data_IF_393296530606
#
_entry.id   IF_393296530606
#
_cell.length_a   1.000
_cell.length_b   1.000
_cell.length_c   1.000
_cell.angle_alpha   90.00
_cell.angle_beta   90.00
_cell.angle_gamma   90.00
#
_symmetry.space_group_name_H-M   'P 1'
#
loop_
_entity.id
_entity.type
_entity.pdbx_description
1 polymer ?
#
# COMPACT_ATOMS: atom_id res chain seq x y z
N UNK A 1 19.10 -2.79 5.06
CA UNK A 1 17.87 -3.69 5.51
C UNK A 1 18.10 -3.23 6.70
N UNK A 2 16.89 -2.81 7.22
CA UNK A 2 16.53 -2.29 8.91
C UNK A 2 15.11 -1.74 8.97
N UNK A 3 14.20 -1.48 7.42
CA UNK A 3 13.19 -0.69 7.29
C UNK A 3 11.86 -1.51 7.33
N UNK A 4 12.03 -2.60 8.05
CA UNK A 4 10.65 -3.14 7.45
C UNK A 4 9.68 -2.29 9.32
N UNK A 5 8.70 -2.43 8.93
CA UNK A 5 7.57 -1.76 9.92
C UNK A 5 6.57 -3.36 10.02
N UNK A 6 6.18 -3.69 10.85
CA UNK A 6 5.31 -4.92 11.18
C UNK A 6 3.70 -4.36 11.29
N UNK A 7 3.00 -4.70 10.29
CA UNK A 7 1.55 -4.21 10.55
C UNK A 7 0.66 -4.64 10.64
N UNK A 8 -0.37 -4.94 11.55
CA UNK A 8 -1.52 -5.57 11.77
C UNK A 8 -2.40 -5.07 10.77
N UNK A 9 -3.31 -6.33 10.10
CA UNK A 9 -3.93 -5.52 9.15
C UNK A 9 -5.19 -6.54 8.78
N UNK A 10 -6.33 -5.96 7.81
CA UNK A 10 -7.75 -6.81 7.48
C UNK A 10 -7.67 -7.24 6.00
N UNK A 11 -7.44 -8.28 5.40
CA UNK A 11 -7.37 -8.44 4.02
C UNK A 11 -9.31 -7.74 3.70
N UNK A 12 -8.68 -6.80 3.03
CA UNK A 12 -10.32 -6.07 2.38
C UNK A 12 -10.55 -6.39 0.92
N UNK A 13 -9.47 -6.86 0.33
CA UNK A 13 -9.67 -6.91 -1.11
C UNK A 13 -8.85 -8.37 -1.55
N UNK A 14 -9.52 -8.84 -2.61
CA UNK A 14 -8.33 -10.37 -3.44
C UNK A 14 -8.46 -9.76 -4.97
N UNK A 15 -7.24 -9.57 -5.22
CA UNK A 15 -7.10 -9.74 -6.81
C UNK A 15 -6.65 -11.41 -7.38
N UNK A 16 -7.57 -12.01 -8.26
CA UNK A 16 -7.10 -13.09 -8.69
C UNK A 16 -6.35 -13.27 -10.08
N UNK A 17 -5.64 -14.86 -9.58
CA UNK A 17 -5.16 -14.38 -11.31
C UNK A 17 -5.81 -14.49 -12.82
N UNK A 18 -5.12 -13.69 -13.69
CA UNK A 18 -5.74 -13.04 -14.72
C UNK A 18 -7.20 -12.09 -14.51
N UNK A 19 -7.03 -11.12 -13.25
CA UNK A 19 -8.17 -10.11 -13.11
C UNK A 19 -8.09 -9.12 -14.62
N UNK A 20 -9.25 -8.53 -14.65
CA UNK A 20 -8.81 -7.35 -15.81
C UNK A 20 -8.21 -6.60 -15.37
N UNK A 21 -7.53 -6.08 -16.38
CA UNK A 21 -6.55 -4.65 -16.37
C UNK A 21 -5.09 -5.15 -16.38
N UNK A 22 -4.80 -6.26 -16.40
CA UNK A 22 -3.35 -6.95 -16.46
C UNK A 22 -3.04 -6.48 -14.62
N UNK A 23 -3.81 -6.43 -13.55
CA UNK A 23 -3.46 -6.22 -12.37
C UNK A 23 -2.80 -7.63 -11.94
N UNK A 24 -1.73 -7.51 -11.21
CA UNK A 24 -0.86 -8.54 -10.18
C UNK A 24 -1.97 -9.05 -9.63
N UNK A 25 -1.75 -10.69 -9.47
CA UNK A 25 -1.79 -11.38 -8.51
C UNK A 25 -2.11 -11.10 -7.15
N UNK A 26 -3.11 -10.99 -6.07
CA UNK A 26 -2.97 -10.54 -4.75
C UNK A 26 -3.59 -10.14 -3.69
N UNK A 27 -3.12 -9.13 -2.66
CA UNK A 27 -4.41 -9.05 -1.49
C UNK A 27 -4.31 -7.56 -1.25
N UNK A 28 -5.31 -7.24 -1.04
CA UNK A 28 -5.10 -5.39 -0.12
C UNK A 28 -5.86 -5.62 1.27
N UNK A 29 -4.34 -5.30 1.60
CA UNK A 29 -4.93 -5.26 3.50
C UNK A 29 -4.53 -3.90 4.20
N UNK A 30 -6.11 -3.85 4.29
CA UNK A 30 -6.39 -2.72 5.58
C UNK A 30 -5.69 -2.32 6.90
N UNK A 31 -4.85 -1.51 6.93
CA UNK A 31 -4.13 -1.05 8.48
C UNK A 31 -4.97 -1.31 9.33
N UNK A 32 -5.06 -1.55 10.88
CA UNK A 32 -6.27 -1.25 11.60
C UNK A 32 -5.83 0.12 12.37
N UNK A 33 -6.92 0.27 13.62
CA UNK A 33 -6.44 1.47 14.13
C UNK A 33 -5.64 1.37 15.35
N UNK A 34 -4.00 1.33 14.52
CA UNK A 34 -3.39 0.46 15.63
C UNK A 34 -2.05 1.94 15.51
N UNK A 35 -1.44 2.28 16.51
CA UNK A 35 0.11 2.96 16.39
C UNK A 35 0.97 2.64 15.13
N UNK A 36 1.23 1.14 14.94
CA UNK A 36 2.15 0.77 13.84
C UNK A 36 1.39 1.05 12.32
N UNK A 37 0.04 0.71 12.49
CA UNK A 37 -0.47 1.07 10.93
C UNK A 37 -0.78 2.44 10.97
N UNK A 38 -1.26 3.81 11.72
CA UNK A 38 -0.70 4.75 11.43
C UNK A 38 0.84 5.45 11.26
N UNK A 39 1.93 4.91 12.10
CA UNK A 39 3.06 5.40 11.45
C UNK A 39 3.57 4.58 10.14
N UNK A 40 3.07 3.67 9.39
CA UNK A 40 3.17 2.82 8.22
C UNK A 40 2.68 3.60 7.26
N UNK A 41 1.14 4.43 7.42
CA UNK A 41 0.23 5.43 6.84
C UNK A 41 1.40 6.53 6.53
N UNK A 42 1.74 7.25 7.69
CA UNK A 42 2.55 8.94 7.94
C UNK A 42 3.45 8.34 6.79
N UNK A 43 4.18 7.28 7.10
CA UNK A 43 5.71 7.05 6.40
C UNK A 43 5.16 6.60 4.51
N UNK A 44 4.16 6.34 4.30
CA UNK A 44 3.66 6.11 3.17
C UNK A 44 3.56 7.57 2.43
N UNK A 45 2.16 8.20 2.73
CA UNK A 45 2.22 9.58 2.59
C UNK A 45 2.94 10.35 2.40
N UNK A 46 4.36 11.08 3.17
CA UNK A 46 5.12 11.71 3.22
C UNK A 46 6.41 11.33 1.98
N UNK A 47 6.11 9.93 1.72
CA UNK A 47 6.81 9.42 0.64
C UNK A 47 5.90 10.31 -0.48
N UNK A 48 4.77 9.63 -0.67
CA UNK A 48 3.54 9.84 -1.88
C UNK A 48 3.57 11.45 -2.03
N UNK A 49 3.74 12.34 -1.13
CA UNK A 49 3.44 13.61 -1.30
C UNK A 49 4.88 14.33 -1.82
N UNK A 50 6.08 13.96 -2.10
CA UNK A 50 7.32 14.20 -2.81
C UNK A 50 7.17 13.90 -4.34
N UNK A 51 6.04 12.69 -4.78
CA UNK A 51 5.87 12.63 -6.18
C UNK A 51 4.59 12.67 -6.48
N UNK A 52 3.85 13.49 -6.16
CA UNK A 52 2.59 13.87 -6.38
C UNK A 52 2.27 14.63 -7.73
N UNK A 53 3.65 15.09 -8.31
CA UNK A 53 3.59 15.49 -9.15
C UNK A 53 4.26 14.98 -10.55
N UNK A 54 4.77 13.63 -10.08
CA UNK A 54 5.43 13.36 -11.24
C UNK A 54 4.35 12.33 -12.11
N UNK A 55 4.57 12.35 -13.57
CA UNK A 55 4.31 11.81 -14.54
C UNK A 55 4.61 10.24 -14.44
N UNK A 56 5.65 9.73 -13.90
CA UNK A 56 5.78 8.51 -13.39
C UNK A 56 4.79 7.66 -12.60
N UNK A 57 3.89 6.34 -13.68
CA UNK A 57 3.33 5.76 -13.43
C UNK A 57 3.67 5.09 -11.61
N UNK A 58 2.61 5.21 -11.16
CA UNK A 58 2.84 4.22 -9.64
C UNK A 58 1.70 3.24 -9.84
N UNK A 59 1.67 2.74 -8.26
CA UNK A 59 0.33 1.60 -7.83
C UNK A 59 -0.78 2.23 -7.08
N UNK A 60 -0.20 3.45 -6.79
CA UNK A 60 -0.84 4.12 -5.69
C UNK A 60 -1.66 5.06 -6.02
N UNK A 61 -1.53 5.58 -7.67
CA UNK A 61 -2.21 6.11 -7.96
C UNK A 61 -2.52 6.49 -9.60
#
# INVERSE_FOLDING_TARGET
EGDRLPVAGRVAWITPAGAQGNRVAGIGVQFNESTDGEVARTKIESILAGILGQERPTHTM
#
